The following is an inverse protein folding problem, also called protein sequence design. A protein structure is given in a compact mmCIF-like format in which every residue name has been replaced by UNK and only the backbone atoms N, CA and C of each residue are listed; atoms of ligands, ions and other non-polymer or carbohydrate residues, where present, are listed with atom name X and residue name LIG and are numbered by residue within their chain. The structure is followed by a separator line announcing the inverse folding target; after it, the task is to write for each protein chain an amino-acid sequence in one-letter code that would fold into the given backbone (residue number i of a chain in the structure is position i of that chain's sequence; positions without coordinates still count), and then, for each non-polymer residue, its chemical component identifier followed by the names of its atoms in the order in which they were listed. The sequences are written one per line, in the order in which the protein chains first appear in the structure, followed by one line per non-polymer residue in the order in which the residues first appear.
data_IF_791677262244
#
_entry.id   IF_791677262244
#
_cell.length_a   1.000
_cell.length_b   1.000
_cell.length_c   1.000
_cell.angle_alpha   90.00
_cell.angle_beta   90.00
_cell.angle_gamma   90.00
#
_symmetry.space_group_name_H-M   'P 1'
#
loop_
_entity.id
_entity.type
_entity.pdbx_description
1 polymer ?
#
# COMPACT_ATOMS: atom_id res chain seq x y z
N UNK A 1 74.64 4.66 -6.14
CA UNK A 1 74.31 4.27 -4.62
C UNK A 1 74.46 2.40 -4.52
N UNK A 2 75.21 2.44 -4.12
CA UNK A 2 75.23 1.13 -3.43
C UNK A 2 73.87 0.29 -2.64
N UNK A 3 72.74 -0.51 -2.64
CA UNK A 3 71.85 -0.82 -1.56
C UNK A 3 72.54 -1.93 -1.33
N UNK A 4 72.79 -2.30 0.23
CA UNK A 4 73.21 -3.41 1.29
C UNK A 4 72.01 -3.68 1.84
N UNK A 5 72.20 -4.92 1.95
CA UNK A 5 70.97 -5.95 2.95
C UNK A 5 71.58 -5.59 3.77
N UNK A 6 70.92 -5.03 4.91
CA UNK A 6 71.36 -4.98 6.63
C UNK A 6 71.36 -6.15 7.73
N UNK A 7 71.06 -7.21 6.78
CA UNK A 7 70.87 -8.90 7.75
C UNK A 7 72.16 -9.47 7.46
N UNK A 8 72.21 -9.48 5.86
CA UNK A 8 73.37 -10.14 5.70
C UNK A 8 74.67 -9.29 4.94
N UNK A 9 74.55 -7.80 5.35
CA UNK A 9 75.48 -7.19 5.06
C UNK A 9 76.39 -6.78 3.07
N UNK A 10 76.00 -7.61 2.57
CA UNK A 10 75.94 -7.81 1.47
C UNK A 10 75.75 -6.79 0.24
N UNK A 11 76.32 -6.46 -1.01
CA UNK A 11 76.07 -5.87 -2.07
C UNK A 11 74.97 -6.49 -2.58
N UNK A 12 73.51 -5.75 -2.91
CA UNK A 12 72.54 -6.38 -3.68
C UNK A 12 73.14 -6.82 -4.97
N UNK A 13 72.81 -7.86 -5.44
CA UNK A 13 73.25 -7.96 -6.78
C UNK A 13 71.92 -7.74 -7.96
N UNK A 14 72.42 -7.55 -9.01
CA UNK A 14 71.02 -7.33 -10.18
C UNK A 14 69.90 -8.38 -10.25
N UNK A 15 69.93 -9.37 -9.49
CA UNK A 15 68.90 -10.58 -9.60
C UNK A 15 68.59 -10.97 -8.08
N UNK A 16 69.24 -9.97 -7.36
CA UNK A 16 68.77 -10.24 -5.88
C UNK A 16 67.01 -9.76 -5.95
N UNK A 17 66.42 -10.61 -4.93
CA UNK A 17 65.01 -10.58 -5.20
C UNK A 17 64.78 -9.20 -3.69
N UNK A 18 64.86 -8.22 -4.18
CA UNK A 18 64.50 -6.96 -3.00
C UNK A 18 63.17 -7.20 -1.98
N UNK A 19 63.04 -6.44 -1.04
CA UNK A 19 61.93 -6.41 -0.70
C UNK A 19 61.85 -4.68 0.58
N UNK A 20 60.95 -4.07 0.42
CA UNK A 20 61.22 -2.78 1.20
C UNK A 20 59.49 -3.22 2.20
N UNK A 21 59.96 -3.29 3.57
CA UNK A 21 58.98 -2.81 4.47
C UNK A 21 57.94 -1.84 4.57
N UNK A 22 56.36 -2.04 4.64
CA UNK A 22 55.46 -0.82 3.82
C UNK A 22 55.49 0.04 5.00
N UNK A 23 55.98 -0.40 5.99
CA UNK A 23 55.95 0.50 7.36
C UNK A 23 57.02 1.82 7.22
N UNK A 24 57.94 1.30 7.66
CA UNK A 24 59.14 1.39 7.67
C UNK A 24 60.67 1.85 6.77
N UNK A 25 60.16 1.27 4.92
CA UNK A 25 60.92 1.58 4.03
C UNK A 25 61.92 0.47 3.84
N UNK A 26 62.49 0.08 5.23
CA UNK A 26 64.18 -0.50 5.30
C UNK A 26 63.73 -1.68 4.47
N UNK A 27 65.08 -1.91 3.35
CA UNK A 27 64.83 -2.71 2.49
C UNK A 27 66.29 -3.75 2.79
N UNK A 28 65.68 -5.10 2.46
CA UNK A 28 66.79 -6.27 2.71
C UNK A 28 66.65 -6.95 1.04
N UNK A 29 66.99 -7.88 1.62
CA UNK A 29 66.70 -9.49 0.48
C UNK A 29 65.90 -9.92 0.95
N UNK A 30 64.91 -10.74 -0.07
CA UNK A 30 63.95 -11.31 0.21
C UNK A 30 63.93 -12.30 0.86
N UNK A 31 65.12 -13.31 0.60
CA UNK A 31 65.65 -14.73 1.86
C UNK A 31 66.05 -13.99 2.94
N UNK A 32 66.59 -13.10 3.73
CA UNK A 32 67.47 -12.57 5.03
C UNK A 32 65.93 -11.93 5.74
N UNK A 33 64.90 -11.46 4.86
CA UNK A 33 63.60 -10.95 6.20
C UNK A 33 62.98 -11.70 5.97
N UNK A 34 62.62 -13.01 5.46
CA UNK A 34 61.60 -14.28 5.14
C UNK A 34 62.15 -14.54 6.41
N UNK A 35 63.61 -15.06 6.66
CA UNK A 35 64.23 -15.79 7.57
C UNK A 35 63.95 -15.32 9.01
N UNK A 36 63.92 -13.84 9.34
CA UNK A 36 64.23 -12.67 10.24
C UNK A 36 62.64 -12.53 10.60
N UNK A 37 61.63 -12.57 9.61
CA UNK A 37 60.15 -12.81 10.38
C UNK A 37 59.79 -14.34 10.78
N UNK A 38 60.18 -15.02 10.18
CA UNK A 38 59.90 -16.44 10.67
C UNK A 38 60.58 -17.16 12.35
N UNK A 39 61.99 -16.36 12.41
CA UNK A 39 62.35 -16.67 13.42
C UNK A 39 62.35 -15.44 14.75
N UNK A 40 61.78 -14.22 14.16
CA UNK A 40 61.35 -12.94 15.04
C UNK A 40 59.84 -12.72 15.31
N UNK A 41 59.99 -11.99 16.15
CA UNK A 41 58.17 -11.87 16.83
C UNK A 41 57.44 -10.96 15.45
N UNK A 42 57.69 -10.71 14.39
CA UNK A 42 57.38 -10.19 12.83
C UNK A 42 57.75 -8.62 13.34
N UNK A 43 58.46 -8.38 13.63
CA UNK A 43 59.31 -6.84 13.22
C UNK A 43 60.23 -6.71 12.42
N UNK A 44 60.54 -5.44 12.35
CA UNK A 44 61.60 -5.17 11.45
C UNK A 44 63.24 -5.18 11.89
N UNK A 45 63.83 -6.06 12.00
CA UNK A 45 65.17 -5.90 12.08
C UNK A 45 65.84 -4.57 12.48
N UNK A 46 65.66 -3.52 11.35
CA UNK A 46 66.26 -2.24 11.91
C UNK A 46 65.74 -1.46 13.03
N UNK A 47 64.19 -1.13 12.56
CA UNK A 47 64.18 -0.13 13.55
C UNK A 47 62.62 -0.80 14.92
N UNK A 48 62.80 -2.38 14.78
CA UNK A 48 61.34 -2.82 15.51
C UNK A 48 60.22 -2.81 14.90
N UNK A 49 59.76 -2.04 14.27
CA UNK A 49 58.44 -1.91 13.21
C UNK A 49 58.01 -3.21 13.15
N UNK A 50 56.15 -3.15 13.38
CA UNK A 50 55.44 -4.14 13.42
C UNK A 50 55.16 -4.54 11.85
N UNK A 51 55.50 -5.74 11.53
CA UNK A 51 55.45 -5.74 9.99
C UNK A 51 54.26 -7.08 9.44
N UNK A 52 53.82 -7.63 10.47
CA UNK A 52 52.73 -8.42 10.52
C UNK A 52 51.50 -8.00 11.18
N UNK A 53 50.33 -7.24 10.60
CA UNK A 53 49.27 -6.72 10.85
C UNK A 53 48.40 -7.82 11.10
N UNK A 54 47.35 -7.89 12.94
CA UNK A 54 46.83 -8.39 13.86
C UNK A 54 45.92 -9.29 13.09
N UNK A 55 45.33 -8.53 12.12
CA UNK A 55 44.16 -9.55 11.35
C UNK A 55 44.28 -10.50 10.25
N UNK A 56 45.91 -10.25 9.63
CA UNK A 56 46.52 -11.25 8.47
C UNK A 56 47.91 -11.53 8.58
N UNK A 57 47.79 -13.20 8.92
CA UNK A 57 49.53 -13.66 8.74
C UNK A 57 50.22 -13.19 7.47
N UNK A 58 50.55 -12.72 6.71
CA UNK A 58 50.65 -12.05 5.38
C UNK A 58 51.74 -11.28 5.71
N UNK A 59 53.21 -11.25 5.28
CA UNK A 59 53.94 -10.45 5.54
C UNK A 59 53.64 -9.06 4.77
N UNK A 60 53.68 -7.85 5.84
CA UNK A 60 53.15 -6.45 4.89
C UNK A 60 55.20 -5.99 4.24
N UNK A 61 55.59 -6.77 3.43
CA UNK A 61 56.43 -6.06 2.46
C UNK A 61 56.16 -6.06 0.92
N UNK A 62 56.97 -4.91 0.13
CA UNK A 62 56.60 -4.98 -1.46
C UNK A 62 57.90 -5.38 -1.38
N UNK A 63 58.02 -5.63 -3.23
CA UNK A 63 59.26 -6.08 -3.79
C UNK A 63 59.37 -5.54 -4.15
N UNK A 64 61.17 -4.56 -4.35
CA UNK A 64 61.54 -3.75 -5.11
C UNK A 64 62.57 -4.14 -6.43
N UNK A 65 62.48 -3.68 -7.48
CA UNK A 65 63.02 -4.14 -9.02
C UNK A 65 64.22 -2.75 -9.16
N UNK A 66 65.41 -2.88 -8.37
CA UNK A 66 66.14 -1.43 -8.88
C UNK A 66 66.05 -1.35 -10.30
N UNK A 67 66.18 -0.35 -11.03
CA UNK A 67 65.98 -0.15 -12.32
C UNK A 67 67.96 -0.13 -12.38
N UNK A 68 68.26 -1.00 -13.53
CA UNK A 68 70.35 -1.08 -13.65
C UNK A 68 69.72 0.22 -14.63
N UNK A 69 70.84 0.83 -15.03
CA UNK A 69 71.25 2.47 -15.03
C UNK A 69 70.27 2.64 -16.54
N UNK A 70 69.87 4.40 -16.99
CA UNK A 70 69.90 4.63 -18.40
C UNK A 70 69.51 4.06 -19.33
N UNK A 71 68.60 4.27 -19.94
CA UNK A 71 68.32 4.25 -21.26
C UNK A 71 68.24 3.46 -22.34
N UNK A 72 67.44 2.39 -22.17
CA UNK A 72 66.95 1.95 -23.39
C UNK A 72 65.64 1.41 -23.46
N UNK A 73 64.26 2.17 -23.21
CA UNK A 73 63.34 1.24 -23.04
C UNK A 73 62.87 0.32 -24.11
N UNK A 74 63.66 -1.03 -24.11
CA UNK A 74 63.42 -1.88 -25.01
C UNK A 74 61.80 -2.14 -25.36
N UNK A 75 62.09 -2.27 -26.36
CA UNK A 75 60.75 -2.33 -27.19
C UNK A 75 59.07 -3.48 -26.59
N UNK A 76 59.70 -4.14 -25.72
CA UNK A 76 58.83 -5.21 -24.59
C UNK A 76 58.49 -4.26 -23.52
N UNK A 77 59.64 -3.28 -22.98
CA UNK A 77 58.80 -2.28 -22.16
C UNK A 77 58.13 -1.15 -22.50
N UNK A 78 57.94 -0.76 -23.49
CA UNK A 78 57.34 0.37 -24.12
C UNK A 78 55.99 -0.44 -24.01
N UNK A 79 55.88 -2.17 -24.86
CA UNK A 79 54.67 -2.49 -24.89
C UNK A 79 54.06 -2.46 -23.63
N UNK A 80 54.97 -3.21 -22.86
CA UNK A 80 54.27 -3.60 -21.39
C UNK A 80 53.67 -1.69 -20.55
N UNK A 81 54.27 -1.35 -21.07
CA UNK A 81 53.91 0.13 -20.33
C UNK A 81 52.21 0.75 -20.99
N UNK A 82 52.10 0.25 -22.37
CA UNK A 82 51.07 0.49 -23.16
C UNK A 82 49.92 -0.13 -22.49
N UNK A 83 50.17 -1.49 -22.28
CA UNK A 83 49.13 -2.59 -21.96
C UNK A 83 48.83 -2.12 -20.92
N UNK A 84 49.57 -1.53 -19.43
CA UNK A 84 49.63 -1.85 -18.60
C UNK A 84 48.80 -0.47 -18.24
N UNK A 85 48.58 0.62 -18.80
CA UNK A 85 48.04 2.09 -19.21
C UNK A 85 46.31 1.89 -19.83
N UNK A 86 46.74 1.04 -20.64
CA UNK A 86 45.43 0.32 -21.02
C UNK A 86 44.34 -0.05 -20.34
N UNK A 87 44.77 -1.09 -19.22
CA UNK A 87 44.15 -2.14 -18.38
C UNK A 87 43.89 -0.98 -17.01
N UNK A 88 44.92 -0.25 -16.49
CA UNK A 88 44.18 0.81 -15.87
C UNK A 88 43.13 1.71 -16.19
N UNK A 89 42.89 2.68 -17.29
CA UNK A 89 42.33 2.91 -18.14
C UNK A 89 41.00 2.41 -18.20
N UNK A 90 40.88 0.88 -18.30
CA UNK A 90 39.91 -0.23 -17.97
C UNK A 90 38.83 -0.13 -16.87
N UNK A 91 39.85 -0.12 -16.07
CA UNK A 91 39.30 -0.38 -14.79
C UNK A 91 39.15 0.80 -14.10
N UNK A 92 39.48 1.43 -14.47
CA UNK A 92 38.76 3.03 -14.11
C UNK A 92 37.50 3.01 -14.31
N UNK A 93 37.69 2.70 -15.97
CA UNK A 93 36.05 2.44 -16.57
C UNK A 93 35.15 1.87 -16.28
N UNK A 94 35.43 0.67 -15.50
CA UNK A 94 34.22 -0.31 -14.87
C UNK A 94 34.48 -0.01 -13.61
N UNK A 95 35.35 0.67 -13.14
CA UNK A 95 34.79 1.15 -11.83
C UNK A 95 33.98 2.44 -10.97
N UNK A 96 33.81 3.10 -12.64
CA UNK A 96 32.54 4.20 -12.62
C UNK A 96 31.41 3.51 -12.58
N UNK A 97 31.38 2.45 -14.17
CA UNK A 97 30.01 1.52 -14.33
C UNK A 97 29.47 1.27 -13.13
N UNK A 98 30.47 -0.06 -11.97
CA UNK A 98 30.16 -0.24 -10.51
C UNK A 98 29.28 0.74 -10.07
N UNK A 99 30.06 1.40 -9.95
CA UNK A 99 29.04 2.87 -9.02
C UNK A 99 28.35 3.48 -9.57
N UNK A 100 27.75 4.01 -11.01
CA UNK A 100 26.51 4.09 -11.44
C UNK A 100 25.33 3.20 -11.45
N UNK A 101 25.92 1.72 -11.62
CA UNK A 101 24.82 0.65 -11.49
C UNK A 101 24.20 0.29 -10.11
N UNK A 102 25.49 0.62 -8.83
CA UNK A 102 25.10 0.11 -7.92
C UNK A 102 24.09 1.56 -7.16
N UNK A 103 24.29 2.60 -7.63
CA UNK A 103 23.80 3.81 -7.29
C UNK A 103 21.95 3.94 -7.75
N UNK A 104 22.18 3.08 -9.56
CA UNK A 104 20.54 3.14 -9.69
C UNK A 104 19.67 2.02 -8.95
N UNK A 105 20.79 0.70 -8.94
CA UNK A 105 20.01 -0.50 -7.99
C UNK A 105 19.35 0.19 -6.53
N UNK A 106 20.23 0.75 -6.07
CA UNK A 106 20.24 1.65 -4.42
C UNK A 106 18.78 2.02 -4.64
N UNK A 107 18.63 3.53 -5.65
CA UNK A 107 17.21 3.95 -5.53
C UNK A 107 16.13 3.44 -6.35
N UNK A 108 16.30 2.47 -7.03
CA UNK A 108 15.39 1.17 -7.09
C UNK A 108 14.79 0.59 -6.45
N UNK A 109 15.64 -0.31 -5.25
CA UNK A 109 15.50 -0.89 -3.89
C UNK A 109 14.33 0.15 -2.94
N UNK A 110 15.09 1.93 -3.07
CA UNK A 110 14.34 2.49 -1.98
C UNK A 110 12.74 2.73 -2.47
N UNK A 111 12.87 2.67 -3.92
CA UNK A 111 11.49 2.68 -4.75
C UNK A 111 10.63 1.56 -4.36
N UNK A 112 10.96 0.78 -4.84
CA UNK A 112 10.74 -0.54 -4.53
C UNK A 112 9.71 -0.99 -2.75
N UNK A 113 10.68 -0.49 -1.51
CA UNK A 113 10.60 -0.22 -0.41
C UNK A 113 9.69 0.48 -0.05
N UNK A 114 9.41 1.67 -0.74
CA UNK A 114 8.14 3.14 -0.62
C UNK A 114 7.08 2.02 -1.35
N UNK A 115 7.41 1.24 -2.30
CA UNK A 115 6.09 0.65 -2.78
C UNK A 115 5.21 -0.10 -2.07
N UNK A 116 6.30 -1.01 -1.54
CA UNK A 116 6.05 -2.32 -0.91
C UNK A 116 5.17 -1.31 0.57
N UNK A 117 5.29 -0.39 0.92
CA UNK A 117 4.96 -0.02 2.76
C UNK A 117 3.60 0.70 1.94
N UNK A 118 3.47 1.40 0.08
CA UNK A 118 1.95 1.57 0.23
C UNK A 118 0.82 0.76 -0.18
N UNK A 119 1.33 -0.12 -0.73
CA UNK A 119 0.82 -1.63 -0.84
C UNK A 119 0.05 -2.03 0.25
N UNK A 120 0.84 -2.42 1.32
CA UNK A 120 0.38 -2.61 2.54
C UNK A 120 -1.07 -1.84 3.18
N UNK A 121 -0.66 -0.57 2.92
CA UNK A 121 -1.70 0.37 3.63
C UNK A 121 -2.73 0.16 2.90
N UNK A 122 -2.27 0.67 1.34
CA UNK A 122 -3.58 -0.01 0.29
C UNK A 122 -4.18 -1.07 0.95
N UNK A 123 -4.04 -2.32 1.02
CA UNK A 123 -4.58 -3.85 1.79
C UNK A 123 -4.89 -3.88 2.57
N UNK A 124 -4.54 -2.90 3.68
CA UNK A 124 -5.31 -2.39 4.76
C UNK A 124 -6.57 -1.75 5.09
N UNK A 125 -6.84 -1.49 4.06
CA UNK A 125 -7.51 -0.05 3.65
C UNK A 125 -8.70 -0.62 3.17
N UNK A 126 -8.33 -1.53 2.46
CA UNK A 126 -9.48 -2.51 1.54
C UNK A 126 -10.24 -3.08 2.31
N UNK A 127 -9.51 -4.29 3.05
CA UNK A 127 -9.23 -5.39 4.16
C UNK A 127 -10.30 -4.34 5.19
N UNK A 128 -10.63 -3.29 5.88
CA UNK A 128 -11.30 -2.57 6.66
C UNK A 128 -12.56 -2.21 5.80
N UNK A 129 -12.71 -1.73 4.36
CA UNK A 129 -13.54 -1.45 3.23
C UNK A 129 -14.60 -2.65 3.78
N UNK A 130 -13.95 -3.90 2.96
CA UNK A 130 -14.62 -4.94 3.09
C UNK A 130 -15.20 -5.69 3.83
N UNK A 131 -15.02 -5.06 5.24
CA UNK A 131 -15.28 -5.63 6.49
C UNK A 131 -16.35 -4.65 6.53
N UNK A 132 -16.50 -3.07 6.74
CA UNK A 132 -17.80 -2.38 6.30
C UNK A 132 -18.77 -2.80 5.22
N UNK A 133 -18.51 -2.77 4.29
CA UNK A 133 -19.55 -3.74 3.02
C UNK A 133 -19.91 -4.71 3.66
N UNK A 134 -19.82 -6.08 3.95
CA UNK A 134 -20.43 -7.06 4.78
C UNK A 134 -21.04 -6.66 5.95
N UNK A 135 -21.00 -6.03 6.95
CA UNK A 135 -21.88 -5.37 7.93
C UNK A 135 -22.65 -4.80 7.10
N UNK A 136 -22.66 -3.82 5.55
CA UNK A 136 -24.06 -2.81 5.41
C UNK A 136 -24.18 -4.16 4.93
N UNK A 137 -24.48 -5.36 4.40
CA UNK A 137 -24.65 -6.08 3.75
C UNK A 137 -25.90 -7.02 4.49
N UNK A 138 -25.44 -7.00 5.35
CA UNK A 138 -26.30 -7.79 6.68
C UNK A 138 -27.33 -7.15 7.23
N UNK A 139 -26.93 -5.68 7.13
CA UNK A 139 -27.77 -4.15 7.69
C UNK A 139 -29.38 -4.48 6.47
N UNK A 140 -28.77 -4.02 5.07
CA UNK A 140 -29.79 -4.08 4.27
C UNK A 140 -30.89 -5.46 4.57
N UNK A 141 -30.29 -6.36 4.87
CA UNK A 141 -31.19 -7.64 4.80
C UNK A 141 -32.25 -7.96 6.11
N UNK A 142 -31.53 -6.95 7.04
CA UNK A 142 -32.29 -6.64 8.69
C UNK A 142 -33.53 -5.98 8.18
N UNK A 143 -33.05 -4.91 7.32
CA UNK A 143 -34.10 -3.65 7.32
C UNK A 143 -35.00 -4.37 5.71
N UNK A 144 -34.95 -5.39 5.06
CA UNK A 144 -35.76 -5.54 4.11
C UNK A 144 -36.85 -6.79 5.25
N UNK A 145 -36.35 -7.36 6.02
CA UNK A 145 -37.29 -8.59 6.88
C UNK A 145 -38.03 -7.26 7.81
N UNK A 146 -37.71 -6.46 8.14
CA UNK A 146 -38.03 -5.43 8.87
C UNK A 146 -39.18 -4.61 8.37
N UNK A 147 -38.64 -4.54 7.07
CA UNK A 147 -40.01 -3.95 6.41
C UNK A 147 -40.87 -4.76 5.82
N UNK A 148 -40.80 -5.98 5.46
CA UNK A 148 -41.78 -6.99 5.07
C UNK A 148 -42.81 -7.44 6.13
N UNK A 149 -42.46 -6.98 7.61
CA UNK A 149 -43.40 -7.56 8.80
C UNK A 149 -43.68 -6.29 9.46
N UNK A 150 -43.56 -5.00 8.45
CA UNK A 150 -44.53 -3.63 8.73
C UNK A 150 -45.21 -4.01 7.59
N UNK A 151 -45.19 -4.39 6.67
CA UNK A 151 -46.41 -4.47 5.24
C UNK A 151 -47.35 -5.09 5.82
N UNK A 152 -46.83 -6.71 6.57
CA UNK A 152 -47.98 -7.42 6.79
C UNK A 152 -48.14 -7.19 7.83
N UNK A 153 -47.93 -6.24 9.01
CA UNK A 153 -48.80 -5.51 10.07
C UNK A 153 -49.80 -4.34 9.42
N UNK A 154 -49.71 -3.79 8.34
CA UNK A 154 -50.30 -3.06 7.83
C UNK A 154 -50.94 -3.58 7.06
N UNK A 155 -51.70 -4.60 6.60
CA UNK A 155 -52.35 -5.34 5.46
C UNK A 155 -53.04 -6.11 6.65
N UNK A 156 -52.77 -6.68 7.94
CA UNK A 156 -53.66 -6.98 9.10
C UNK A 156 -54.40 -6.01 9.33
N UNK A 157 -54.05 -4.96 9.44
CA UNK A 157 -54.85 -3.41 10.12
C UNK A 157 -55.64 -2.96 9.29
N UNK A 158 -55.18 -3.03 8.05
CA UNK A 158 -56.34 -2.46 6.74
C UNK A 158 -57.72 -3.65 7.02
N UNK A 159 -57.29 -5.09 7.20
CA UNK A 159 -58.41 -5.74 7.36
C UNK A 159 -59.21 -5.66 8.68
N UNK A 160 -58.76 -5.45 9.57
CA UNK A 160 -59.61 -5.09 10.92
C UNK A 160 -60.14 -3.62 10.74
N UNK A 161 -59.59 -2.81 9.78
CA UNK A 161 -60.47 -1.49 10.05
C UNK A 161 -61.40 -1.64 8.52
N UNK A 162 -61.51 -3.00 7.75
CA UNK A 162 -62.79 -2.45 7.09
C UNK A 162 -63.71 -4.01 7.69
N UNK A 163 -63.14 -4.62 8.49
CA UNK A 163 -64.29 -5.59 9.45
C UNK A 163 -65.32 -4.76 10.55
N UNK A 164 -64.31 -3.98 11.01
CA UNK A 164 -64.96 -3.01 11.82
C UNK A 164 -65.59 -1.56 11.22
N UNK A 165 -65.44 -1.22 9.99
CA UNK A 165 -66.71 -0.53 9.60
C UNK A 165 -67.50 -1.26 8.90
N UNK A 166 -67.14 -2.44 8.59
CA UNK A 166 -68.45 -3.17 8.09
C UNK A 166 -69.58 -3.47 9.33
N UNK A 167 -69.17 -3.29 10.87
CA UNK A 167 -69.80 -3.76 11.81
C UNK A 167 -70.38 -2.44 12.22
N UNK A 168 -69.77 -1.48 12.26
CA UNK A 168 -70.36 -0.17 12.91
C UNK A 168 -71.42 0.19 11.32
N UNK A 169 -71.11 -0.08 10.42
CA UNK A 169 -72.51 0.32 9.61
C UNK A 169 -73.66 -0.61 9.89
N UNK A 170 -73.01 -2.13 10.23
CA UNK A 170 -74.66 -2.58 10.24
C UNK A 170 -75.23 -2.37 11.72
N UNK A 171 -74.17 -2.59 12.88
CA UNK A 171 -75.07 -1.26 14.22
C UNK A 171 -75.94 0.01 13.53
N UNK A 172 -75.24 0.92 13.11
CA UNK A 172 -76.03 1.99 12.36
C UNK A 172 -77.18 1.26 11.36
N UNK A 173 -77.80 0.72 10.84
CA UNK A 173 -78.51 0.38 10.11
C UNK A 173 -79.65 -0.13 11.11
N UNK A 174 -79.03 -1.57 12.24
CA UNK A 174 -79.60 -1.55 13.02
C UNK A 174 -80.46 -0.88 14.23
N UNK A 175 -79.62 0.42 14.49
CA UNK A 175 -79.96 1.52 14.98
C UNK A 175 -80.67 2.07 14.62
N UNK A 176 -80.86 2.49 12.90
CA UNK A 176 -81.96 3.22 12.54
C UNK A 176 -82.98 2.51 12.37
N UNK A 177 -83.10 1.06 11.77
CA UNK A 177 -84.33 0.63 11.96
C UNK A 177 -85.19 0.48 13.11
N UNK A 178 -84.46 0.01 14.33
CA UNK A 178 -85.21 0.45 15.45
C UNK A 178 -85.97 1.98 16.26
N UNK A 179 -85.10 3.18 15.53
CA UNK A 179 -85.68 4.17 15.28
C UNK A 179 -86.72 4.33 14.88
N UNK A 180 -87.10 3.69 13.59
CA UNK A 180 -87.99 3.75 12.83
C UNK A 180 -89.51 2.83 13.25
N UNK A 181 -88.71 1.88 14.07
CA UNK A 181 -89.96 0.90 14.72
C UNK A 181 -90.48 1.86 16.12
N UNK A 182 -89.60 2.33 16.76
CA UNK A 182 -90.11 3.49 17.93
C UNK A 182 -90.87 4.16 17.31
N UNK A 183 -90.88 4.90 16.49
CA UNK A 183 -91.77 5.90 15.59
C UNK A 183 -93.30 5.18 15.20
N UNK A 184 -93.26 4.54 15.02
CA UNK A 184 -94.32 3.57 14.30
C UNK A 184 -95.32 3.42 15.61
N UNK A 185 -94.35 3.06 16.76
CA UNK A 185 -94.80 2.50 18.26
C UNK A 185 -95.68 3.64 18.45
N UNK A 186 -94.86 4.69 18.49
CA UNK A 186 -95.53 6.02 19.12
C UNK A 186 -96.96 6.50 18.31
N UNK A 187 -97.04 6.53 16.84
CA UNK A 187 -98.66 6.74 16.49
C UNK A 187 -99.77 5.86 16.82
N UNK A 188 -99.49 4.70 17.68
CA UNK A 188 -100.44 3.57 17.76
C UNK A 188 -100.96 3.61 19.34
N UNK A 189 -100.39 4.54 20.02
CA UNK A 189 -100.71 4.74 21.39
C UNK A 189 -101.61 6.12 22.04
N UNK A 190 -102.75 6.44 21.52
CA UNK A 190 -103.15 7.49 22.22
C UNK A 190 -103.64 7.19 23.25
N UNK A 191 -103.02 7.56 24.65
CA UNK A 191 -103.67 7.11 25.69
C UNK A 191 -102.59 8.26 26.35
N UNK A 192 -103.47 9.37 27.76
CA UNK A 192 -102.63 10.15 28.26
C UNK A 192 -101.66 9.28 29.46
N UNK A 193 -100.69 9.73 30.22
CA UNK A 193 -100.50 9.27 31.44
C UNK A 193 -99.03 10.16 31.83
N UNK A 194 -98.92 10.65 32.60
CA UNK A 194 -97.84 11.68 32.99
C UNK A 194 -96.84 11.05 33.77
N UNK A 195 -95.96 11.46 34.15
CA UNK A 195 -94.74 11.06 35.10
C UNK A 195 -93.77 10.26 35.05
N UNK A 196 -92.39 10.41 35.39
CA UNK A 196 -91.57 10.75 35.66
C UNK A 196 -89.60 11.14 35.65
N UNK A 197 -89.43 11.57 35.77
CA UNK A 197 -88.00 11.71 35.87
C UNK A 197 -86.64 11.33 35.75
N UNK A 198 -85.35 11.65 35.54
CA UNK A 198 -84.16 11.38 35.62
C UNK A 198 -83.86 10.72 34.64
N UNK A 199 -82.41 10.56 34.29
CA UNK A 199 -81.45 12.10 34.60
C UNK A 199 -80.54 11.97 33.22
N UNK A 200 -79.87 13.35 32.95
CA UNK A 200 -79.07 14.28 32.48
C UNK A 200 -78.10 13.43 32.87
N UNK A 201 -77.24 12.11 32.18
CA UNK A 201 -75.65 11.55 32.42
C UNK A 201 -75.04 12.67 31.65
N UNK A 202 -75.09 13.48 31.35
CA UNK A 202 -73.36 14.57 31.11
C UNK A 202 -72.33 13.97 31.36
N UNK A 203 -72.29 12.32 31.04
CA UNK A 203 -70.64 11.52 31.55
C UNK A 203 -69.76 11.49 30.53
N UNK A 204 -69.15 13.02 29.94
CA UNK A 204 -67.78 12.54 29.48
C UNK A 204 -67.17 11.43 29.71
N UNK A 205 -66.88 10.42 28.45
CA UNK A 205 -66.19 9.57 28.40
C UNK A 205 -64.65 9.91 28.36
N UNK A 206 -63.46 9.31 29.61
CA UNK A 206 -62.21 10.01 28.82
C UNK A 206 -61.35 9.82 28.26
N UNK A 207 -61.70 8.65 27.37
CA UNK A 207 -61.37 7.42 26.67
C UNK A 207 -60.57 8.23 25.31
N UNK A 208 -61.69 8.90 24.86
CA UNK A 208 -60.93 9.57 23.56
C UNK A 208 -60.08 10.72 23.28
N UNK A 209 -59.64 11.53 24.36
CA UNK A 209 -58.99 12.70 24.50
C UNK A 209 -57.22 11.62 24.36
N UNK A 210 -56.89 10.60 25.03
CA UNK A 210 -55.45 10.34 25.31
C UNK A 210 -55.04 9.62 23.80
N UNK A 211 -56.49 8.98 23.52
CA UNK A 211 -55.74 8.40 21.91
C UNK A 211 -55.68 9.09 21.09
N UNK A 212 -56.60 10.34 20.98
CA UNK A 212 -56.41 11.51 20.24
C UNK A 212 -54.91 12.27 19.92
N UNK A 213 -54.36 12.20 21.59
CA UNK A 213 -52.98 13.05 21.86
C UNK A 213 -52.15 12.41 21.04
N UNK A 214 -52.09 10.77 21.36
CA UNK A 214 -50.83 10.07 20.71
C UNK A 214 -50.84 9.78 19.77
N UNK A 215 -52.27 9.87 18.61
CA UNK A 215 -52.27 10.06 17.54
C UNK A 215 -51.38 11.33 17.31
N UNK A 216 -51.71 12.54 17.25
CA UNK A 216 -51.40 13.56 16.84
C UNK A 216 -49.58 13.19 17.01
N UNK A 217 -49.26 12.76 18.41
CA UNK A 217 -47.77 12.74 18.49
C UNK A 217 -47.34 11.63 17.56
N UNK A 218 -47.67 10.81 17.15
CA UNK A 218 -47.41 9.88 16.30
C UNK A 218 -47.43 10.20 15.24
N UNK A 219 -48.05 11.14 14.49
CA UNK A 219 -48.26 12.34 13.37
C UNK A 219 -46.85 12.72 12.93
N UNK A 220 -47.11 13.69 14.27
CA UNK A 220 -45.88 14.54 13.76
C UNK A 220 -44.15 13.75 14.01
N UNK A 221 -43.82 12.52 15.00
CA UNK A 221 -43.06 11.79 14.34
C UNK A 221 -42.96 11.00 13.70
N UNK A 222 -43.85 10.91 12.71
CA UNK A 222 -44.04 10.43 11.41
C UNK A 222 -43.28 11.36 10.19
N UNK A 223 -43.93 12.57 10.34
CA UNK A 223 -43.37 13.89 9.44
C UNK A 223 -41.90 14.51 9.79
N UNK A 224 -41.05 14.26 11.02
CA UNK A 224 -40.30 14.61 11.66
C UNK A 224 -39.10 12.81 10.91
N UNK A 225 -39.78 11.81 11.10
CA UNK A 225 -39.11 11.00 10.12
C UNK A 225 -39.11 10.97 8.60
N UNK A 226 -40.06 11.07 8.14
CA UNK A 226 -40.44 11.81 6.56
C UNK A 226 -39.12 12.83 6.11
N UNK A 227 -39.19 13.77 7.49
CA UNK A 227 -38.00 14.96 6.80
C UNK A 227 -36.67 14.44 6.81
N UNK A 228 -36.62 13.66 7.74
CA UNK A 228 -34.79 12.89 8.56
C UNK A 228 -34.88 11.97 6.88
N UNK A 229 -35.61 11.32 6.81
CA UNK A 229 -35.05 10.19 5.40
C UNK A 229 -34.79 10.77 3.97
N UNK A 230 -35.44 12.21 3.82
CA UNK A 230 -35.35 13.18 2.47
C UNK A 230 -33.74 13.72 2.78
N UNK A 231 -33.56 14.10 4.06
CA UNK A 231 -32.13 14.79 4.60
C UNK A 231 -31.00 13.46 3.91
N UNK A 232 -31.61 12.22 4.76
CA UNK A 232 -30.81 11.16 4.36
C UNK A 232 -30.30 10.91 3.08
N UNK A 233 -31.16 10.62 2.27
CA UNK A 233 -31.61 10.50 0.95
C UNK A 233 -30.69 11.68 0.03
N UNK A 234 -30.95 12.96 0.45
CA UNK A 234 -30.04 14.16 -0.22
C UNK A 234 -28.63 13.99 0.41
N UNK A 235 -28.24 13.43 1.53
CA UNK A 235 -26.65 13.20 1.61
C UNK A 235 -26.40 12.23 1.19
N UNK A 236 -26.91 11.45 0.59
CA UNK A 236 -26.60 10.31 0.04
C UNK A 236 -26.05 10.35 -0.99
N UNK A 237 -27.27 11.26 -1.94
CA UNK A 237 -26.95 11.64 -3.39
C UNK A 237 -25.89 12.83 -3.37
N UNK A 238 -25.57 13.42 -2.37
CA UNK A 238 -24.54 14.42 -1.86
C UNK A 238 -23.01 13.71 -2.56
N UNK A 239 -22.95 12.59 -1.55
CA UNK A 239 -21.68 11.62 -1.08
C UNK A 239 -21.82 10.48 -2.46
N UNK A 240 -22.61 9.86 -3.30
CA UNK A 240 -22.47 9.75 -4.29
C UNK A 240 -22.10 10.84 -5.50
N UNK A 241 -22.03 11.35 -5.67
CA UNK A 241 -21.72 12.76 -6.53
C UNK A 241 -20.15 12.59 -6.52
N UNK A 242 -20.10 13.25 -4.57
CA UNK A 242 -19.00 13.58 -4.80
C UNK A 242 -17.88 12.05 -4.97
N UNK A 243 -18.35 10.98 -4.34
CA UNK A 243 -17.40 9.55 -4.94
C UNK A 243 -17.06 9.40 -6.40
N UNK A 244 -18.07 9.58 -7.05
CA UNK A 244 -17.39 9.31 -8.52
C UNK A 244 -17.15 10.64 -8.99
N UNK A 245 -17.13 11.54 -9.08
CA UNK A 245 -16.01 12.50 -9.67
C UNK A 245 -15.00 12.53 -9.08
N UNK A 246 -14.61 12.06 -8.05
CA UNK A 246 -12.91 11.83 -7.42
C UNK A 246 -12.41 10.64 -7.80
N UNK A 247 -13.09 9.38 -8.31
CA UNK A 247 -12.79 8.20 -8.54
C UNK A 247 -12.54 8.04 -9.93
N UNK A 248 -13.50 8.13 -10.47
CA UNK A 248 -13.17 8.10 -12.09
C UNK A 248 -12.06 9.08 -13.18
N UNK A 249 -11.83 10.13 -12.51
CA UNK A 249 -10.92 10.95 -13.06
C UNK A 249 -9.37 10.52 -12.37
N UNK A 250 -9.42 10.12 -11.11
CA UNK A 250 -8.01 9.63 -10.71
C UNK A 250 -7.79 8.34 -11.35
N UNK A 251 -8.72 7.13 -11.52
CA UNK A 251 -8.79 5.61 -12.26
C UNK A 251 -8.50 5.81 -14.03
N UNK A 252 -9.14 7.32 -14.58
CA UNK A 252 -8.59 7.28 -16.45
C UNK A 252 -7.07 7.76 -16.15
N UNK A 253 -6.84 9.03 -15.44
CA UNK A 253 -5.35 9.20 -15.26
C UNK A 253 -4.29 8.06 -14.89
N UNK A 254 -4.65 7.53 -13.59
CA UNK A 254 -3.85 6.17 -13.80
C UNK A 254 -3.95 5.25 -14.60
N UNK A 255 -4.71 5.05 -15.22
CA UNK A 255 -4.70 3.93 -16.45
C UNK A 255 -4.40 4.61 -18.05
N UNK A 256 -4.23 5.59 -18.42
CA UNK A 256 -3.52 6.06 -19.28
C UNK A 256 -2.11 6.12 -18.63
N UNK A 257 -1.54 6.75 -17.52
CA UNK A 257 -0.13 6.59 -17.43
C UNK A 257 0.28 5.40 -17.29
N UNK A 258 -0.63 4.59 -17.24
CA UNK A 258 0.20 2.67 -17.45
C UNK A 258 0.43 2.53 -18.78
N UNK A 259 -0.60 2.63 -19.44
CA UNK A 259 -0.64 2.49 -20.65
C UNK A 259 0.40 3.51 -21.66
N UNK A 260 0.45 4.19 -21.40
CA UNK A 260 1.88 5.39 -21.68
C UNK A 260 3.21 4.37 -21.57
N UNK A 261 4.04 3.88 -19.77
CA UNK A 261 4.89 3.76 -19.54
C UNK A 261 4.75 2.25 -20.38
N UNK A 262 3.90 1.59 -20.61
CA UNK A 262 3.63 0.11 -21.39
C UNK A 262 4.23 0.66 -22.68
N UNK A 263 3.92 1.03 -23.33
CA UNK A 263 4.30 1.24 -24.91
C UNK A 263 5.48 1.71 -24.84
N UNK A 264 5.91 2.79 -23.99
CA UNK A 264 7.70 3.00 -24.05
C UNK A 264 8.46 1.60 -23.53
N UNK A 265 8.38 0.61 -23.08
CA UNK A 265 8.32 -0.23 -22.31
C UNK A 265 8.59 -1.07 -23.68
N UNK A 266 7.43 -1.53 -24.40
CA UNK A 266 7.35 -1.70 -25.55
C UNK A 266 8.78 -1.44 -26.88
N UNK A 267 8.76 -0.26 -26.77
CA UNK A 267 9.43 0.54 -27.63
C UNK A 267 11.18 0.28 -27.63
N UNK A 268 11.50 -0.10 -26.07
CA UNK A 268 12.44 -0.58 -25.35
C UNK A 268 12.90 -1.96 -26.09
N UNK A 269 12.39 -2.38 -25.80
CA UNK A 269 12.29 -3.89 -25.99
C UNK A 269 12.38 -4.42 -27.54
N UNK A 270 11.57 -3.78 -28.38
CA UNK A 270 11.79 -3.95 -30.17
C UNK A 270 13.57 -3.02 -30.61
N UNK A 271 14.18 -2.11 -29.63
CA UNK A 271 15.52 -1.73 -29.73
C UNK A 271 16.07 -2.28 -29.16
N UNK A 272 15.95 -3.05 -28.20
CA UNK A 272 17.23 -3.94 -27.38
C UNK A 272 17.20 -5.58 -28.37
N UNK A 273 15.89 -5.52 -29.17
CA UNK A 273 15.62 -6.91 -30.14
C UNK A 273 16.82 -6.55 -31.25
N UNK A 274 16.42 -5.24 -32.06
CA UNK A 274 16.86 -5.18 -33.15
C UNK A 274 18.38 -5.14 -33.24
N UNK A 275 19.28 -4.32 -31.76
CA UNK A 275 20.67 -4.02 -31.89
C UNK A 275 21.02 -5.98 -31.12
N UNK A 276 20.26 -6.47 -30.60
CA UNK A 276 20.78 -7.60 -30.00
C UNK A 276 20.98 -8.55 -32.16
N UNK A 277 19.99 -8.68 -32.95
CA UNK A 277 20.03 -8.91 -33.92
C UNK A 277 21.01 -8.76 -35.25
N UNK A 278 21.34 -7.24 -35.00
CA UNK A 278 22.64 -6.88 -35.71
C UNK A 278 24.11 -7.28 -34.80
N UNK A 279 24.33 -7.48 -33.49
CA UNK A 279 25.52 -8.10 -33.27
C UNK A 279 25.35 -9.50 -33.10
N UNK A 280 24.49 -10.19 -33.38
CA UNK A 280 24.34 -11.11 -34.24
C UNK A 280 24.85 -11.68 -35.03
N UNK A 281 24.51 -10.45 -36.07
CA UNK A 281 25.05 -10.50 -37.43
C UNK A 281 26.38 -9.97 -37.36
N UNK A 282 26.43 -9.15 -37.00
CA UNK A 282 28.47 -8.86 -36.86
C UNK A 282 29.19 -9.31 -36.44
N UNK A 283 28.64 -10.44 -35.79
CA UNK A 283 29.35 -12.08 -34.85
C UNK A 283 29.14 -13.29 -36.49
N UNK A 284 28.86 -13.33 -36.72
CA UNK A 284 28.49 -14.25 -37.89
C UNK A 284 29.76 -13.66 -38.92
N UNK A 285 29.68 -12.15 -39.29
CA UNK A 285 30.79 -11.80 -40.53
C UNK A 285 31.85 -12.07 -39.85
N UNK A 286 32.51 -11.72 -38.53
CA UNK A 286 33.85 -12.18 -37.96
C UNK A 286 34.00 -13.33 -37.65
N UNK A 287 33.30 -14.59 -37.96
CA UNK A 287 33.73 -15.51 -38.01
C UNK A 287 33.38 -16.81 -39.20
N UNK A 288 33.94 -15.76 -40.45
CA UNK A 288 33.85 -16.59 -41.61
C UNK A 288 35.33 -15.55 -42.09
#
# INVERSE_FOLDING_TARGET
MRIVCSICLEDVHENSCLTAIVRCGHIFDKACIDQALKNGRGQCPVCKSQVVNSSSFTPHYFRIYPSASESHDNQECINLKAKLAEANLRIATLSLEVSDTKNALNSSHQEQKTLSSKLKEANATAERTTKVTERLKEDIERIKRAKDDCHKRADKLKYLNQTLTSNLKESENLCQSLREQLVIQDVSSDSQGALNSVPSISGSLPLTQASQKDYLDLKKSYQELVIRERLATKKLADLAIQGKDSEDIENLANTQRVYKQLNEALTKLLKTTNNANQLKHEKKRHTK
#
